data_IF_025307506371
#
_entry.id   IF_025307506371
#
_cell.length_a   1.000
_cell.length_b   1.000
_cell.length_c   1.000
_cell.angle_alpha   90.00
_cell.angle_beta   90.00
_cell.angle_gamma   90.00
#
_symmetry.space_group_name_H-M   'P 1'
#
loop_
_entity.id
_entity.type
_entity.pdbx_description
1 polymer ?
#
# COMPACT_ATOMS: atom_id res chain seq x y z
N UNK A 1 34.40 4.81 -4.60
CA UNK A 1 33.67 4.95 -3.21
C UNK A 1 32.29 4.96 -3.32
N UNK A 2 31.67 3.71 -2.46
CA UNK A 2 30.24 4.16 -2.22
C UNK A 2 29.69 5.84 -2.11
N UNK A 3 29.38 6.16 -2.69
CA UNK A 3 28.46 7.49 -2.24
C UNK A 3 27.24 7.29 -1.05
N UNK A 4 28.02 7.39 -0.10
CA UNK A 4 26.81 7.39 1.32
C UNK A 4 25.91 8.36 0.89
N UNK A 5 24.16 7.97 0.77
CA UNK A 5 22.94 8.77 0.92
C UNK A 5 23.15 9.64 2.25
N UNK A 6 22.70 10.91 2.04
CA UNK A 6 22.47 11.52 2.92
C UNK A 6 21.12 11.32 3.69
N UNK A 7 21.13 11.28 5.21
CA UNK A 7 19.74 11.04 5.75
C UNK A 7 19.04 11.78 5.18
N UNK A 8 19.15 13.18 5.54
CA UNK A 8 18.68 14.31 4.89
C UNK A 8 17.76 14.29 3.78
N UNK A 9 18.58 13.54 2.34
CA UNK A 9 18.00 13.16 1.28
C UNK A 9 16.98 12.36 1.13
N UNK A 10 16.95 11.29 2.64
CA UNK A 10 15.96 10.07 2.70
C UNK A 10 15.33 10.45 3.18
N UNK A 11 15.26 11.46 4.40
CA UNK A 11 14.18 11.69 5.35
C UNK A 11 12.99 12.98 3.87
N UNK A 12 14.04 13.47 3.31
CA UNK A 12 13.00 14.43 2.78
C UNK A 12 12.39 13.30 1.49
N UNK A 13 13.09 12.98 0.53
CA UNK A 13 12.43 11.96 -0.17
C UNK A 13 10.76 10.93 0.51
N UNK A 14 11.23 10.37 1.50
CA UNK A 14 10.16 9.63 2.47
C UNK A 14 9.04 10.76 2.70
N UNK A 15 8.87 11.82 3.09
CA UNK A 15 8.34 12.69 3.94
C UNK A 15 7.68 13.49 2.28
N UNK A 16 8.40 13.53 1.21
CA UNK A 16 7.20 14.16 0.00
C UNK A 16 6.46 13.20 -0.81
N UNK A 17 6.89 11.72 -0.34
CA UNK A 17 5.48 10.11 -1.22
C UNK A 17 4.86 10.37 -0.08
N UNK A 18 4.95 10.92 1.17
CA UNK A 18 4.21 10.61 2.19
C UNK A 18 2.80 11.67 2.13
N UNK A 19 2.99 12.82 1.25
CA UNK A 19 1.99 13.86 1.33
C UNK A 19 0.78 13.61 0.60
N UNK A 20 0.85 12.07 -0.53
CA UNK A 20 -0.14 11.69 -1.55
C UNK A 20 -0.75 10.59 -1.03
N UNK A 21 -1.93 10.64 -1.26
CA UNK A 21 -2.69 9.67 -1.35
C UNK A 21 -2.77 8.49 -2.12
N UNK A 22 -2.22 8.77 -2.89
CA UNK A 22 -2.13 7.68 -4.16
C UNK A 22 -0.77 7.75 -4.93
N UNK A 23 -0.03 7.07 -5.34
CA UNK A 23 1.36 7.12 -5.91
C UNK A 23 1.31 7.62 -7.37
N UNK A 24 0.31 7.45 -7.73
CA UNK A 24 0.29 8.11 -9.63
C UNK A 24 0.34 9.42 -9.48
N UNK A 25 0.11 10.56 -8.25
CA UNK A 25 -0.05 11.83 -7.78
C UNK A 25 1.71 12.40 -7.65
N UNK A 26 2.86 11.06 -7.57
CA UNK A 26 3.96 11.26 -7.34
C UNK A 26 4.58 11.38 -8.95
N UNK A 27 5.27 12.75 -8.83
CA UNK A 27 6.00 13.46 -9.96
C UNK A 27 7.09 12.48 -10.27
N UNK A 28 8.01 12.08 -9.13
CA UNK A 28 9.09 10.82 -9.30
C UNK A 28 8.66 9.52 -10.13
N UNK A 29 7.95 9.33 -9.60
CA UNK A 29 7.42 7.76 -10.14
C UNK A 29 7.03 7.80 -11.63
N UNK A 30 6.42 9.01 -12.24
CA UNK A 30 6.32 9.59 -13.22
C UNK A 30 7.59 9.76 -14.48
N UNK A 31 7.57 9.48 -15.56
CA UNK A 31 8.18 9.73 -16.34
C UNK A 31 7.87 9.65 -18.22
N UNK A 32 8.25 10.54 -19.02
CA UNK A 32 8.11 11.11 -20.33
C UNK A 32 6.94 10.25 -20.83
N UNK A 33 7.00 9.00 -20.26
CA UNK A 33 6.97 7.43 -21.59
C UNK A 33 5.68 6.79 -20.76
N UNK A 34 4.87 6.91 -19.17
CA UNK A 34 4.20 6.61 -18.50
C UNK A 34 4.99 6.28 -16.96
N UNK A 35 4.60 5.17 -16.15
CA UNK A 35 5.23 5.03 -14.65
C UNK A 35 6.31 4.50 -14.69
N UNK A 36 7.25 5.21 -14.91
CA UNK A 36 9.02 4.69 -13.89
C UNK A 36 9.38 5.98 -13.63
N UNK A 37 10.43 4.84 -12.68
CA UNK A 37 11.08 6.20 -11.32
C UNK A 37 11.67 7.36 -12.48
N UNK A 38 11.93 8.34 -12.13
CA UNK A 38 12.67 9.60 -12.59
C UNK A 38 13.66 10.14 -12.00
N UNK A 39 14.80 9.76 -13.03
CA UNK A 39 16.16 10.40 -12.48
C UNK A 39 16.03 12.31 -12.36
N UNK A 40 15.32 12.53 -13.67
CA UNK A 40 15.59 14.12 -13.52
C UNK A 40 15.00 14.91 -12.37
N UNK A 41 14.05 14.63 -11.53
CA UNK A 41 13.54 14.81 -10.11
C UNK A 41 14.25 14.23 -8.85
N UNK A 42 14.93 13.18 -9.25
CA UNK A 42 15.62 12.20 -8.61
C UNK A 42 17.47 12.73 -8.47
N UNK A 43 17.86 13.91 -8.67
CA UNK A 43 19.05 14.05 -9.11
C UNK A 43 20.27 13.68 -8.22
N UNK A 44 20.02 13.20 -7.05
CA UNK A 44 20.92 12.39 -6.51
C UNK A 44 20.94 10.92 -6.88
N UNK A 45 22.50 10.73 -7.23
CA UNK A 45 21.88 9.49 -8.42
C UNK A 45 22.66 8.52 -6.92
N UNK A 46 23.26 8.91 -6.10
CA UNK A 46 23.27 7.34 -4.91
C UNK A 46 21.66 7.58 -4.13
N UNK A 47 20.80 8.33 -3.86
CA UNK A 47 19.32 8.56 -3.61
C UNK A 47 18.39 7.47 -4.59
N UNK A 48 18.88 7.91 -6.12
CA UNK A 48 18.53 7.63 -6.89
C UNK A 48 18.13 5.68 -7.18
N UNK A 49 20.10 5.26 -7.37
CA UNK A 49 19.87 4.24 -7.12
C UNK A 49 19.40 3.19 -5.88
N UNK A 50 19.31 3.37 -4.22
CA UNK A 50 18.94 3.47 -3.18
C UNK A 50 17.80 3.00 -3.55
N UNK A 51 16.49 4.05 -3.84
CA UNK A 51 14.60 3.91 -4.20
C UNK A 51 14.89 2.78 -5.11
N UNK A 52 15.63 2.74 -5.88
CA UNK A 52 15.65 1.42 -7.67
C UNK A 52 16.08 0.45 -6.99
N UNK A 53 16.73 0.27 -6.11
CA UNK A 53 17.00 -1.06 -5.45
C UNK A 53 15.69 -1.38 -4.55
N UNK A 54 15.21 -0.05 -3.45
CA UNK A 54 14.48 -0.98 -3.06
C UNK A 54 13.04 -1.18 -3.13
N UNK A 55 12.68 -0.44 -4.45
CA UNK A 55 11.61 -0.90 -5.62
C UNK A 55 11.68 -2.09 -6.26
N UNK A 56 12.88 -2.18 -6.62
CA UNK A 56 13.40 -3.89 -7.07
C UNK A 56 13.40 -4.94 -5.29
N UNK A 57 13.97 -4.65 -4.50
CA UNK A 57 13.66 -5.82 -3.58
C UNK A 57 12.05 -5.77 -2.78
N UNK A 58 11.07 -4.80 -3.31
CA UNK A 58 10.26 -5.38 -3.05
C UNK A 58 9.35 -5.97 -4.46
N UNK A 59 9.92 -5.41 -4.88
CA UNK A 59 9.28 -6.66 -6.72
C UNK A 59 9.63 -7.91 -6.65
N UNK A 60 10.74 -8.46 -5.68
CA UNK A 60 10.95 -9.51 -5.68
C UNK A 60 9.82 -10.24 -4.33
N UNK A 61 9.22 -9.54 -3.78
CA UNK A 61 8.21 -10.79 -2.46
C UNK A 61 7.42 -10.77 -3.33
N UNK A 62 6.78 -10.42 -4.91
CA UNK A 62 5.54 -11.19 -5.07
C UNK A 62 4.60 -10.41 -5.26
N UNK A 63 3.62 -10.21 -5.89
CA UNK A 63 2.21 -9.20 -5.85
C UNK A 63 1.43 -9.63 -4.62
N UNK A 64 1.42 -11.39 -3.99
CA UNK A 64 0.77 -11.29 -2.85
C UNK A 64 1.24 -11.16 -1.95
N UNK A 65 2.65 -11.21 -1.61
CA UNK A 65 3.34 -10.82 -0.55
C UNK A 65 3.36 -9.15 -0.40
N UNK A 66 3.47 -8.53 -1.43
CA UNK A 66 3.16 -7.18 -1.46
C UNK A 66 1.70 -6.45 -0.83
N UNK A 67 0.88 -7.28 -1.12
CA UNK A 67 -0.90 -7.22 -0.84
C UNK A 67 -0.95 -7.29 0.23
N UNK A 68 -0.33 -8.70 1.14
CA UNK A 68 -0.26 -9.07 2.81
C UNK A 68 0.98 -7.84 3.30
N UNK A 69 2.03 -7.24 2.61
CA UNK A 69 2.55 -6.31 3.58
C UNK A 69 1.71 -4.69 3.35
N UNK A 70 0.58 -4.65 2.39
CA UNK A 70 0.02 -3.31 2.50
C UNK A 70 -1.13 -3.84 3.06
N UNK A 71 -2.07 -4.80 3.23
CA UNK A 71 -2.81 -4.97 4.50
C UNK A 71 -2.33 -4.60 6.32
N UNK A 72 -0.87 -5.14 6.32
CA UNK A 72 -0.13 -4.94 7.90
C UNK A 72 0.30 -3.72 8.16
N UNK A 73 0.19 -2.80 6.90
CA UNK A 73 0.80 -1.41 6.77
C UNK A 73 -0.34 -0.69 7.36
N UNK A 74 -1.31 -0.65 6.17
CA UNK A 74 -2.39 -0.17 6.92
C UNK A 74 -2.94 -0.56 7.74
N UNK A 75 -3.04 -1.72 8.58
CA UNK A 75 -3.83 -1.68 9.83
C UNK A 75 -3.06 -1.91 11.07
N UNK A 76 -1.99 -0.64 10.78
CA UNK A 76 -0.59 -0.48 11.62
C UNK A 76 -0.63 -1.77 12.67
N UNK A 77 -0.25 -2.62 12.09
CA UNK A 77 0.39 -4.08 12.37
C UNK A 77 1.82 -3.46 12.42
N UNK A 78 2.56 -3.25 13.51
CA UNK A 78 3.55 -2.66 14.00
C UNK A 78 4.72 -3.90 13.63
N UNK A 79 4.56 -4.98 14.14
CA UNK A 79 5.31 -6.11 14.25
C UNK A 79 5.73 -6.93 12.38
N UNK A 80 4.35 -7.06 12.31
CA UNK A 80 3.74 -7.28 10.83
C UNK A 80 4.76 -6.65 9.62
N UNK A 81 4.92 -5.26 10.15
CA UNK A 81 5.79 -4.37 9.37
C UNK A 81 7.26 -4.18 9.36
N UNK A 82 7.74 -4.75 10.64
CA UNK A 82 9.36 -4.67 10.45
C UNK A 82 10.00 -5.41 9.95
N UNK A 83 9.20 -6.28 8.25
CA UNK A 83 9.79 -7.22 7.74
C UNK A 83 10.15 -6.25 6.47
N UNK A 84 9.44 -5.45 6.11
CA UNK A 84 9.26 -4.56 5.41
C UNK A 84 9.95 -3.48 5.26
N UNK A 85 9.83 -3.07 6.64
CA UNK A 85 10.96 -2.17 6.90
C UNK A 85 12.59 -2.27 6.64
N UNK A 86 13.10 -3.57 7.25
CA UNK A 86 13.68 -3.85 7.10
C UNK A 86 14.55 -4.48 5.26
N UNK A 87 13.55 -5.12 4.89
CA UNK A 87 13.78 -4.96 3.24
C UNK A 87 14.10 -3.33 2.36
N UNK A 88 13.57 -2.24 3.23
CA UNK A 88 13.90 -1.39 2.36
C UNK A 88 15.16 -0.24 2.97
N UNK A 89 15.94 -1.24 3.88
CA UNK A 89 17.30 -1.12 4.24
C UNK A 89 16.81 0.41 5.28
N UNK A 90 16.19 0.58 5.35
CA UNK A 90 15.05 1.77 6.25
C UNK A 90 16.20 1.64 8.00
N UNK A 91 16.62 2.50 8.63
CA UNK A 91 17.08 2.96 9.72
C UNK A 91 16.38 3.73 10.73
N UNK A 92 16.26 2.71 12.01
CA UNK A 92 15.48 3.58 13.32
C UNK A 92 15.28 5.36 13.11
N UNK A 93 16.81 5.89 12.63
CA UNK A 93 17.27 7.23 13.04
C UNK A 93 16.47 7.66 12.01
N UNK A 94 16.17 7.09 10.29
CA UNK A 94 15.13 7.77 9.51
C UNK A 94 13.95 7.99 9.77
N UNK A 95 13.35 6.83 10.66
CA UNK A 95 11.94 6.47 10.66
C UNK A 95 11.60 7.74 12.06
N UNK A 96 12.23 7.67 12.91
CA UNK A 96 12.14 8.68 14.20
C UNK A 96 12.10 10.43 13.57
N UNK A 97 12.96 10.48 12.47
CA UNK A 97 12.84 11.98 12.07
C UNK A 97 12.00 12.05 11.54
N UNK A 98 10.96 11.13 10.56
CA UNK A 98 10.33 11.36 9.84
C UNK A 98 9.08 12.04 10.62
N UNK A 99 8.75 12.29 12.22
CA UNK A 99 8.09 12.37 12.81
C UNK A 99 6.52 12.22 13.08
N UNK A 100 6.19 10.84 12.46
CA UNK A 100 4.69 10.33 12.52
C UNK A 100 5.08 9.13 11.78
N UNK A 101 4.08 8.28 12.51
CA UNK A 101 4.49 6.96 12.06
C UNK A 101 3.51 7.27 11.14
N UNK A 102 1.93 7.89 11.12
CA UNK A 102 1.30 8.03 9.27
C UNK A 102 1.79 8.31 8.38
N UNK A 103 2.83 9.51 8.31
CA UNK A 103 3.72 9.59 6.93
C UNK A 103 4.65 8.06 6.72
N UNK A 104 5.26 7.68 7.84
CA UNK A 104 5.70 6.31 7.05
C UNK A 104 4.70 5.49 6.90
N UNK A 105 3.72 5.20 7.12
CA UNK A 105 2.59 4.12 7.23
C UNK A 105 2.14 4.43 5.51
N UNK A 106 1.94 5.86 5.45
CA UNK A 106 1.50 6.25 3.72
C UNK A 106 3.02 6.24 2.69
N UNK A 107 4.23 6.78 3.34
CA UNK A 107 4.93 6.57 2.47
C UNK A 107 5.50 5.01 1.60
N UNK A 108 4.90 4.31 2.84
CA UNK A 108 5.39 2.77 2.64
C UNK A 108 4.02 2.45 1.98
N UNK A 109 2.90 2.83 2.14
CA UNK A 109 1.83 2.30 1.01
C UNK A 109 1.70 2.95 -0.54
N UNK A 110 2.50 3.98 -0.57
CA UNK A 110 2.90 4.45 -2.04
C UNK A 110 3.92 4.04 -2.61
N UNK A 111 4.51 3.34 -1.78
CA UNK A 111 6.03 2.53 -2.36
C UNK A 111 5.53 1.25 -2.92
N UNK A 112 4.93 0.56 -2.21
CA UNK A 112 4.22 -0.80 -2.52
C UNK A 112 3.43 -1.21 -3.26
N UNK A 113 2.37 0.15 -3.43
CA UNK A 113 1.38 0.50 -4.84
C UNK A 113 2.37 0.87 -6.21
N UNK A 114 3.09 1.34 -5.99
CA UNK A 114 3.73 1.62 -7.26
C UNK A 114 4.72 0.22 -7.36
N UNK A 115 5.23 -0.45 -6.66
CA UNK A 115 6.21 -2.21 -6.86
C UNK A 115 4.55 -2.65 -7.54
N UNK A 116 3.59 -3.23 -6.74
CA UNK A 116 2.38 -3.67 -7.46
C UNK A 116 1.72 -3.36 -8.84
N UNK A 117 1.69 -1.50 -8.90
CA UNK A 117 1.81 -1.31 -10.34
C UNK A 117 2.79 -2.10 -11.12
N UNK A 118 4.29 -1.72 -10.92
CA UNK A 118 5.85 -2.03 -11.56
C UNK A 118 5.22 -3.53 -11.94
N UNK A 119 5.13 -4.23 -11.00
CA UNK A 119 4.86 -5.72 -11.73
C UNK A 119 3.72 -5.69 -12.57
N UNK A 120 2.40 -5.68 -12.26
CA UNK A 120 1.92 -5.65 -13.14
C UNK A 120 1.64 -5.31 -14.63
N UNK A 121 2.00 -4.14 -14.37
CA UNK A 121 2.02 -3.60 -16.06
C UNK A 121 3.08 -4.35 -17.27
N UNK A 122 4.45 -5.06 -16.94
CA UNK A 122 5.14 -5.74 -17.39
C UNK A 122 4.97 -7.53 -17.10
N UNK A 123 4.08 -7.75 -16.52
CA UNK A 123 3.57 -9.16 -16.63
C UNK A 123 2.97 -9.14 -18.18
N UNK A 124 3.22 -10.14 -18.65
CA UNK A 124 2.90 -10.32 -20.04
C UNK A 124 1.38 -11.75 -19.87
N UNK A 125 2.04 -12.31 -18.87
CA UNK A 125 0.93 -13.80 -18.70
C UNK A 125 -0.24 -13.31 -18.06
N UNK A 126 -0.45 -12.05 -17.16
CA UNK A 126 -1.71 -11.59 -16.51
C UNK A 126 -2.06 -12.31 -15.38
N UNK A 127 -0.73 -12.98 -14.84
CA UNK A 127 -0.49 -13.81 -13.59
C UNK A 127 -0.97 -12.58 -12.21
N UNK A 128 -0.19 -11.66 -12.56
CA UNK A 128 0.07 -10.41 -11.58
C UNK A 128 -1.45 -9.88 -10.95
N UNK A 129 -2.17 -9.55 -11.91
CA UNK A 129 -3.23 -9.01 -12.34
C UNK A 129 -4.60 -10.11 -11.75
N UNK A 130 -3.95 -11.15 -12.31
CA UNK A 130 -4.92 -12.22 -11.72
C UNK A 130 -5.33 -12.14 -10.08
N UNK A 131 -4.17 -12.25 -9.16
CA UNK A 131 -3.60 -12.48 -8.06
C UNK A 131 -4.28 -11.11 -7.19
N UNK A 132 -3.97 -9.58 -8.11
CA UNK A 132 -4.95 -8.44 -7.28
C UNK A 132 -6.11 -9.32 -7.14
N UNK A 133 -6.65 -9.58 -7.86
CA UNK A 133 -8.22 -9.84 -8.26
C UNK A 133 -8.37 -10.87 -7.75
N UNK A 134 -8.27 -11.93 -7.64
CA UNK A 134 -8.08 -12.89 -6.38
C UNK A 134 -8.36 -12.64 -5.06
N UNK A 135 -7.49 -11.58 -4.71
CA UNK A 135 -7.32 -10.77 -3.09
C UNK A 135 -8.18 -9.67 -3.27
N UNK A 136 -8.73 -9.18 -4.39
CA UNK A 136 -10.37 -8.11 -4.43
C UNK A 136 -11.12 -9.24 -4.13
N UNK A 137 -11.41 -10.18 -4.49
CA UNK A 137 -12.50 -11.18 -4.16
C UNK A 137 -12.26 -11.38 -2.75
N UNK A 138 -11.23 -11.99 -2.00
CA UNK A 138 -11.35 -12.31 -0.73
C UNK A 138 -11.49 -11.57 0.28
N UNK A 139 -11.11 -10.13 0.25
CA UNK A 139 -11.62 -9.27 0.82
C UNK A 139 -13.42 -8.31 0.81
N UNK A 140 -13.64 -8.96 -0.43
CA UNK A 140 -15.23 -8.58 -0.53
C UNK A 140 -15.92 -9.68 0.20
N UNK A 141 -15.65 -11.07 0.33
CA UNK A 141 -16.42 -12.27 0.55
C UNK A 141 -15.84 -11.74 1.81
N UNK A 142 -15.08 -11.11 2.62
CA UNK A 142 -14.61 -11.19 4.36
C UNK A 142 -15.25 -9.58 4.67
N UNK A 143 -15.92 -8.55 3.89
CA UNK A 143 -16.98 -7.60 4.17
C UNK A 143 -17.81 -8.06 4.24
N UNK A 144 -18.23 -9.14 3.83
CA UNK A 144 -19.98 -9.74 3.46
C UNK A 144 -19.95 -10.40 4.57
N UNK A 145 -18.57 -11.35 5.10
CA UNK A 145 -18.74 -12.13 6.13
C UNK A 145 -19.27 -11.24 7.55
N UNK A 146 -18.51 -10.23 7.34
CA UNK A 146 -18.82 -9.22 8.49
C UNK A 146 -19.67 -8.30 8.77
N UNK A 147 -20.61 -8.01 8.00
CA UNK A 147 -21.97 -7.59 7.13
C UNK A 147 -23.16 -8.54 7.60
N UNK A 148 -22.95 -9.76 7.09
CA UNK A 148 -23.86 -10.66 7.52
C UNK A 148 -23.90 -10.99 9.05
N UNK A 149 -22.55 -10.66 9.49
CA UNK A 149 -22.25 -11.18 11.06
C UNK A 149 -23.32 -10.09 12.16
N UNK A 150 -23.05 -8.69 11.65
CA UNK A 150 -23.54 -7.40 12.23
C UNK A 150 -24.90 -7.61 11.88
N UNK A 151 -25.44 -8.54 10.85
CA UNK A 151 -27.20 -8.49 10.48
C UNK A 151 -27.78 -9.15 11.60
N UNK A 152 -27.16 -10.73 11.88
CA UNK A 152 -27.76 -11.33 12.69
C UNK A 152 -27.32 -10.87 14.66
N UNK A 153 -26.70 -10.21 14.41
CA UNK A 153 -26.90 -9.93 15.78
C UNK A 153 -27.32 -8.72 16.30
N UNK A 154 -27.92 -7.75 15.31
CA UNK A 154 -28.90 -6.46 15.57
C UNK A 154 -30.24 -7.21 15.50
N UNK A 155 -30.70 -8.26 14.26
CA UNK A 155 -31.73 -9.48 14.85
C UNK A 155 -31.59 -10.10 16.10
N UNK A 156 -30.52 -10.55 17.28
CA UNK A 156 -30.99 -10.80 18.54
C UNK A 156 -31.35 -9.85 18.92
N UNK A 157 -30.35 -8.69 18.86
CA UNK A 157 -30.64 -7.91 19.78
C UNK A 157 -31.96 -7.24 19.75
N UNK A 158 -32.57 -6.97 18.74
CA UNK A 158 -33.95 -6.49 18.70
C UNK A 158 -35.08 -6.31 19.73
N UNK A 159 -35.06 -8.09 20.53
CA UNK A 159 -35.67 -8.20 21.64
C UNK A 159 -36.00 -7.59 23.31
N UNK A 160 -34.40 -6.84 23.31
CA UNK A 160 -34.48 -6.57 25.02
C UNK A 160 -33.26 -5.79 25.07
N UNK A 161 -32.09 -5.17 24.00
CA UNK A 161 -31.51 -4.38 24.36
C UNK A 161 -31.45 -2.74 23.33
N UNK A 162 -31.93 -1.66 23.89
CA UNK A 162 -31.66 -0.17 22.88
C UNK A 162 -30.21 0.50 22.77
N UNK A 163 -29.25 -0.07 23.13
CA UNK A 163 -28.30 0.28 22.58
C UNK A 163 -26.79 -0.85 21.64
N UNK A 164 -26.34 -0.47 20.53
CA UNK A 164 -25.42 -1.19 20.44
C UNK A 164 -24.52 -1.83 21.07
N UNK A 165 -24.19 -3.22 21.60
CA UNK A 165 -23.12 -3.35 22.24
C UNK A 165 -21.40 -3.25 21.89
N UNK A 166 -20.46 -3.34 22.64
CA UNK A 166 -19.30 -2.87 22.50
C UNK A 166 -18.72 -4.10 20.71
N UNK A 167 -19.15 -5.09 20.88
CA UNK A 167 -18.84 -5.83 19.71
C UNK A 167 -19.60 -5.53 18.60
N UNK A 168 -20.94 -4.85 18.77
CA UNK A 168 -21.24 -4.56 17.23
C UNK A 168 -20.68 -3.15 16.58
N UNK A 169 -20.35 -2.23 17.92
CA UNK A 169 -19.60 -1.25 17.24
C UNK A 169 -18.26 -1.86 16.89
N UNK A 170 -17.60 -2.76 17.15
CA UNK A 170 -16.04 -3.81 16.10
C UNK A 170 -16.51 -3.90 14.95
N UNK A 171 -17.35 -4.37 15.13
CA UNK A 171 -17.75 -4.94 13.95
C UNK A 171 -18.10 -3.84 12.51
N UNK A 172 -18.91 -2.95 13.21
CA UNK A 172 -19.10 -1.04 12.21
C UNK A 172 -17.76 -0.61 12.20
N UNK A 173 -16.51 -0.65 13.15
CA UNK A 173 -15.47 0.15 12.74
C UNK A 173 -14.63 -1.14 11.76
N UNK A 174 -15.04 -2.32 11.77
CA UNK A 174 -13.63 -3.27 11.18
C UNK A 174 -14.35 -3.28 9.38
N UNK A 175 -15.69 -3.37 9.61
CA UNK A 175 -16.39 -3.15 8.28
C UNK A 175 -15.97 -1.66 7.52
N UNK A 176 -16.17 -0.70 8.34
CA UNK A 176 -15.42 0.79 7.60
C UNK A 176 -14.64 0.58 6.82
N UNK A 177 -12.99 0.61 8.06
CA UNK A 177 -11.91 0.45 7.72
C UNK A 177 -12.08 -0.74 6.24
N UNK A 178 -11.99 -1.82 6.50
CA UNK A 178 -11.64 -2.97 5.46
C UNK A 178 -12.60 -2.72 3.81
N UNK A 179 -13.86 -2.35 4.07
CA UNK A 179 -14.23 -1.13 3.12
C UNK A 179 -13.41 -0.73 2.43
N UNK A 180 -13.02 0.78 3.31
CA UNK A 180 -12.08 1.29 2.73
C UNK A 180 -11.01 0.99 1.91
N UNK A 181 -10.11 -0.02 2.51
CA UNK A 181 -9.15 -0.60 2.14
C UNK A 181 -9.54 -1.17 0.70
N UNK A 182 -10.77 -2.03 0.50
CA UNK A 182 -11.28 -3.16 -0.24
C UNK A 182 -11.11 -1.69 -1.87
N UNK A 183 -11.60 -0.73 -1.54
CA UNK A 183 -11.98 0.93 -2.35
C UNK A 183 -10.59 1.15 -2.80
N UNK A 184 -9.56 0.89 -2.08
CA UNK A 184 -8.52 1.78 -2.25
C UNK A 184 -7.80 0.28 -3.45
N UNK A 185 -7.43 -0.78 -2.70
CA UNK A 185 -6.85 -1.80 -3.84
C UNK A 185 -7.76 -2.18 -5.57
N UNK A 186 -9.22 -1.76 -5.38
CA UNK A 186 -9.72 -1.81 -6.59
C UNK A 186 -9.48 -0.72 -7.19
N UNK A 187 -8.84 0.16 -7.01
CA UNK A 187 -8.86 1.34 -7.62
C UNK A 187 -7.58 1.44 -7.83
N UNK A 188 -6.34 1.01 -7.06
CA UNK A 188 -5.11 0.05 -7.81
C UNK A 188 -5.54 -0.64 -9.45
N UNK A 189 -6.20 -1.56 -9.22
CA UNK A 189 -6.90 -2.67 -10.28
C UNK A 189 -7.38 -1.79 -11.88
N UNK A 190 -8.27 -0.87 -11.14
CA UNK A 190 -9.12 -0.17 -12.15
C UNK A 190 -8.04 0.56 -12.86
N UNK A 191 -7.21 1.21 -12.17
CA UNK A 191 -5.99 2.19 -13.22
C UNK A 191 -5.05 1.62 -13.44
N UNK A 192 -4.23 0.11 -13.15
CA UNK A 192 -3.96 -1.01 -13.68
C UNK A 192 -4.42 -1.39 -15.17
N UNK A 193 -5.89 -1.45 -15.28
CA UNK A 193 -6.77 -2.16 -16.22
C UNK A 193 -6.68 -1.16 -17.29
N UNK A 194 -6.71 0.36 -16.97
CA UNK A 194 -6.98 1.51 -17.93
C UNK A 194 -5.56 1.69 -18.09
N UNK A 195 -4.53 1.26 -17.93
CA UNK A 195 -2.69 0.97 -18.44
C UNK A 195 -2.54 0.37 -19.68
N UNK A 196 -2.83 -0.98 -19.37
CA UNK A 196 -2.90 -2.28 -19.97
C UNK A 196 -4.14 -1.83 -21.10
N UNK A 197 -4.52 -1.56 -20.98
CA UNK A 197 -5.98 -1.09 -22.83
C UNK A 197 -4.96 -0.25 -23.12
N UNK A 198 -4.63 1.08 -22.96
CA UNK A 198 -3.55 2.27 -23.63
C UNK A 198 -2.38 1.18 -24.65
N UNK A 199 -1.78 0.38 -23.50
CA UNK A 199 -0.44 -0.17 -24.02
C UNK A 199 -0.63 -1.00 -25.14
N UNK A 200 -1.88 -1.90 -25.49
CA UNK A 200 -2.68 -2.97 -26.56
C UNK A 200 -2.99 -1.88 -27.73
#
# INVERSE_FOLDING_TARGET
MKQRISDQNLISFYQNISQYQSFKEIACFQSKNGFALNSELIPDKALYSFIKNNIQSLKEVGIEGLLQYRMHVYQYKSIETIPILKRLDLSFEVIENLGSIERVQQALLNLIDYAIYSIAIHDASHEAINEIREYIFTLEDYCLQIEHTKDLRERCQSGNETSPDTLQIKLEEDLQKMSKYLKQIQAINDFLLQAMRKAS
#
